data_IF_082371188483
#
_entry.id   IF_082371188483
#
_cell.length_a   1.000
_cell.length_b   1.000
_cell.length_c   1.000
_cell.angle_alpha   90.00
_cell.angle_beta   90.00
_cell.angle_gamma   90.00
#
_symmetry.space_group_name_H-M   'P 1'
#
loop_
_entity.id
_entity.type
_entity.pdbx_description
1 polymer ?
#
# COMPACT_ATOMS: atom_id res chain seq x y z
N UNK A 1 -0.70 -18.07 3.21
CA UNK A 1 0.50 -17.81 3.59
C UNK A 1 1.51 -17.10 2.18
N UNK A 2 1.53 -15.90 2.39
CA UNK A 2 2.39 -15.60 1.34
C UNK A 2 3.87 -15.94 1.14
N UNK A 3 4.58 -16.25 0.31
CA UNK A 3 6.27 -17.01 -0.10
C UNK A 3 6.87 -15.66 0.73
N UNK A 4 6.40 -14.49 0.78
CA UNK A 4 7.06 -13.32 1.40
C UNK A 4 7.32 -14.01 2.88
N UNK A 5 6.41 -14.12 3.52
CA UNK A 5 6.01 -14.62 4.80
C UNK A 5 6.99 -15.56 5.46
N UNK A 6 6.66 -16.33 4.41
CA UNK A 6 7.44 -17.99 5.06
C UNK A 6 9.29 -17.83 4.87
N UNK A 7 9.74 -16.98 3.83
CA UNK A 7 11.06 -16.76 3.70
C UNK A 7 11.63 -15.93 4.49
N UNK A 8 10.69 -15.00 5.08
CA UNK A 8 11.14 -13.99 6.58
C UNK A 8 11.09 -15.15 7.95
N UNK A 9 10.09 -15.89 7.60
CA UNK A 9 10.12 -16.88 9.09
C UNK A 9 11.26 -17.67 8.90
N UNK A 10 12.17 -17.84 7.82
CA UNK A 10 13.21 -18.83 8.18
C UNK A 10 14.66 -18.36 8.15
N UNK A 11 14.12 -16.59 8.73
CA UNK A 11 15.30 -15.70 8.53
C UNK A 11 15.42 -15.30 9.57
N UNK A 12 14.92 -15.84 10.89
CA UNK A 12 14.67 -15.01 12.38
C UNK A 12 13.83 -14.28 12.64
N UNK A 13 13.22 -13.74 11.73
CA UNK A 13 11.64 -13.16 12.16
C UNK A 13 10.23 -13.92 12.01
N UNK A 14 9.71 -13.68 13.26
CA UNK A 14 8.44 -13.70 13.08
C UNK A 14 7.22 -12.89 12.41
N UNK A 15 6.75 -13.40 11.66
CA UNK A 15 5.77 -12.62 10.78
C UNK A 15 4.33 -12.71 10.76
N UNK A 16 3.29 -12.06 10.56
CA UNK A 16 2.15 -12.14 10.16
C UNK A 16 1.72 -11.30 9.09
N UNK A 17 0.67 -11.80 8.44
CA UNK A 17 0.20 -11.27 7.55
C UNK A 17 -1.62 -11.14 7.53
N UNK A 18 -1.97 -10.45 7.43
CA UNK A 18 -3.58 -10.40 7.85
C UNK A 18 -4.77 -9.45 6.46
N UNK A 19 -5.76 -9.82 6.58
CA UNK A 19 -6.63 -9.60 5.15
C UNK A 19 -6.99 -7.71 6.21
N UNK A 20 -6.71 -6.43 5.54
CA UNK A 20 -7.18 -5.31 5.88
C UNK A 20 -8.55 -5.51 6.38
N UNK A 21 -9.08 -4.39 7.75
CA UNK A 21 -10.67 -4.52 7.71
C UNK A 21 -11.36 -4.27 6.52
N UNK A 22 -12.41 -4.71 6.23
CA UNK A 22 -13.61 -4.97 5.39
C UNK A 22 -13.70 -5.87 4.56
N UNK A 23 -12.03 -6.38 4.16
CA UNK A 23 -11.87 -7.31 3.22
C UNK A 23 -11.39 -8.79 3.58
N UNK A 24 -11.15 -9.54 2.42
CA UNK A 24 -10.71 -11.09 2.75
C UNK A 24 -11.92 -11.62 3.99
N UNK A 25 -11.24 -11.96 4.71
CA UNK A 25 -11.66 -13.09 6.11
C UNK A 25 -11.60 -11.85 6.97
N UNK A 26 -11.50 -10.45 7.25
CA UNK A 26 -11.47 -10.01 8.17
C UNK A 26 -13.14 -9.03 7.94
N UNK A 27 -13.63 -8.91 8.98
CA UNK A 27 -15.00 -8.46 9.17
C UNK A 27 -14.89 -6.98 8.99
N UNK A 28 -16.15 -6.56 8.83
CA UNK A 28 -17.01 -5.17 8.52
C UNK A 28 -17.69 -4.76 7.60
N UNK A 29 -18.34 -3.63 7.47
CA UNK A 29 -19.50 -3.63 6.89
C UNK A 29 -19.45 -2.29 6.81
N UNK A 30 -19.84 -1.94 4.79
CA UNK A 30 -20.11 -2.37 4.20
C UNK A 30 -18.36 -3.16 3.50
N UNK A 31 -18.50 -4.33 2.62
CA UNK A 31 -17.31 -5.03 2.15
C UNK A 31 -16.63 -4.08 1.41
N UNK A 32 -15.43 -4.18 1.70
CA UNK A 32 -14.72 -3.49 0.09
C UNK A 32 -14.35 -2.00 0.51
N UNK A 33 -14.45 -1.70 1.38
CA UNK A 33 -14.16 -0.04 1.90
C UNK A 33 -12.70 -0.34 2.17
N UNK A 34 -12.18 0.77 1.53
CA UNK A 34 -10.73 1.17 1.34
C UNK A 34 -11.14 2.51 2.39
N UNK A 35 -10.07 2.76 3.20
CA UNK A 35 -9.87 4.30 4.63
C UNK A 35 -8.56 4.47 4.89
N UNK A 36 -8.52 5.43 4.74
CA UNK A 36 -6.72 6.07 5.17
C UNK A 36 -6.69 5.98 6.38
N UNK A 37 -7.79 6.34 7.02
CA UNK A 37 -8.38 6.29 8.98
C UNK A 37 -7.87 4.03 9.39
N UNK A 38 -9.38 3.93 8.90
CA UNK A 38 -9.31 2.70 9.31
C UNK A 38 -7.71 1.69 8.86
N UNK A 39 -7.71 2.02 7.74
CA UNK A 39 -6.55 0.65 7.47
C UNK A 39 -5.40 1.74 7.66
N UNK A 40 -4.94 2.90 8.58
CA UNK A 40 -3.78 2.74 8.88
C UNK A 40 -3.79 2.13 10.31
N UNK A 41 -5.33 2.39 11.02
CA UNK A 41 -5.50 1.26 12.35
C UNK A 41 -5.45 0.11 12.58
N UNK A 42 -5.45 -0.54 10.97
CA UNK A 42 -4.86 -2.06 11.27
C UNK A 42 -3.56 -2.56 11.48
N UNK A 43 -2.41 -1.37 10.99
CA UNK A 43 -0.97 -1.97 11.58
C UNK A 43 -1.17 -1.54 12.66
N UNK A 44 -1.50 -0.98 13.34
CA UNK A 44 -1.29 -0.40 14.45
C UNK A 44 -1.77 -1.46 15.37
N UNK A 45 -3.43 -2.65 15.20
CA UNK A 45 -3.90 -3.30 15.97
C UNK A 45 -3.24 -4.36 15.79
N UNK A 46 -2.40 -4.71 15.03
CA UNK A 46 -0.73 -5.62 14.47
C UNK A 46 -0.23 -5.60 15.41
N UNK A 47 0.60 -4.50 15.32
CA UNK A 47 1.29 -3.91 16.19
C UNK A 47 0.99 -4.50 17.94
N UNK A 48 -0.46 -4.07 18.50
CA UNK A 48 -0.85 -4.20 19.56
C UNK A 48 -0.99 -5.93 20.15
N UNK A 49 -1.41 -6.15 19.27
CA UNK A 49 -0.92 -8.27 18.67
C UNK A 49 0.00 -8.50 19.47
N UNK A 50 1.28 -8.22 18.21
CA UNK A 50 2.21 -8.61 18.79
C UNK A 50 3.47 -8.35 19.43
N UNK A 51 2.42 -6.93 20.09
CA UNK A 51 3.15 -6.65 21.41
C UNK A 51 2.71 -7.24 22.79
N UNK A 52 1.53 -7.93 22.80
CA UNK A 52 0.92 -9.17 23.60
C UNK A 52 1.79 -10.10 23.69
N UNK A 53 2.39 -10.73 22.61
CA UNK A 53 2.95 -12.37 22.39
C UNK A 53 4.46 -12.41 23.32
N UNK A 54 4.42 -13.88 24.43
CA UNK A 54 5.63 -13.80 24.38
C UNK A 54 7.05 -14.32 23.58
N UNK A 55 6.84 -14.46 22.30
CA UNK A 55 7.73 -14.49 21.94
C UNK A 55 8.48 -13.70 20.95
N UNK A 56 7.43 -12.70 21.01
CA UNK A 56 8.08 -11.34 20.48
C UNK A 56 8.70 -10.02 21.22
N UNK A 57 9.83 -9.79 20.53
CA UNK A 57 10.23 -8.58 21.42
C UNK A 57 9.93 -7.34 20.32
N UNK A 58 8.64 -6.95 21.67
CA UNK A 58 8.01 -5.31 21.51
C UNK A 58 9.32 -4.28 21.21
N UNK A 59 10.00 -4.25 21.20
CA UNK A 59 11.30 -3.08 21.05
C UNK A 59 12.09 -3.41 19.80
N UNK A 60 11.05 -4.60 18.87
CA UNK A 60 11.74 -4.49 17.59
C UNK A 60 10.80 -5.15 16.56
N UNK A 61 9.52 -4.53 17.14
CA UNK A 61 8.55 -4.49 15.72
C UNK A 61 8.91 -3.66 14.01
N UNK A 62 8.87 -4.14 13.48
CA UNK A 62 8.70 -3.59 12.00
C UNK A 62 7.09 -4.03 11.55
N UNK A 63 7.34 -2.97 10.36
CA UNK A 63 6.27 -2.96 9.31
C UNK A 63 6.59 -2.87 8.07
N UNK A 64 5.65 -4.18 7.10
CA UNK A 64 6.01 -3.56 5.57
C UNK A 64 4.89 -3.30 5.15
N UNK A 65 4.76 -2.64 3.62
CA UNK A 65 3.54 -2.29 3.17
C UNK A 65 4.24 -1.98 1.74
N UNK A 66 3.15 -2.57 0.95
CA UNK A 66 3.57 -3.14 -0.67
C UNK A 66 2.30 -1.85 -1.04
N UNK A 67 2.91 -1.02 -2.46
CA UNK A 67 1.55 -0.45 -3.24
C UNK A 67 0.95 0.54 -1.93
N UNK A 68 -0.28 0.62 -2.46
CA UNK A 68 -1.26 1.75 -1.62
C UNK A 68 -1.31 1.09 0.37
N UNK A 69 -0.38 0.18 -0.08
CA UNK A 69 -0.17 -0.14 1.94
C UNK A 69 1.21 0.53 2.24
N UNK A 70 1.91 0.91 1.38
CA UNK A 70 3.21 1.55 1.71
C UNK A 70 2.98 2.79 2.32
N UNK A 71 1.77 3.36 1.63
CA UNK A 71 1.63 4.86 2.27
C UNK A 71 1.05 4.89 3.27
N UNK A 72 0.15 3.76 3.87
CA UNK A 72 -0.36 3.68 4.64
C UNK A 72 0.86 2.97 5.83
N UNK A 73 1.60 2.42 5.57
CA UNK A 73 2.21 2.05 6.50
C UNK A 73 3.20 3.29 6.65
N UNK A 74 3.59 4.12 6.33
CA UNK A 74 4.66 5.37 6.37
C UNK A 74 3.43 6.03 7.45
N UNK A 75 2.34 6.16 7.16
CA UNK A 75 1.31 6.77 8.13
C UNK A 75 0.92 6.40 9.43
N UNK A 76 0.81 4.84 9.48
CA UNK A 76 1.31 4.38 10.61
C UNK A 76 2.54 4.89 11.93
N UNK A 77 3.54 4.08 10.90
CA UNK A 77 5.22 4.81 11.62
C UNK A 77 4.70 6.32 11.97
N UNK A 78 4.41 7.15 11.77
CA UNK A 78 4.15 8.62 11.71
C UNK A 78 3.22 8.75 12.85
N UNK A 79 2.67 7.33 13.35
CA UNK A 79 1.15 7.79 14.58
C UNK A 79 2.20 6.59 15.16
N UNK A 80 2.65 5.73 15.37
CA UNK A 80 2.79 4.47 16.49
C UNK A 80 4.25 4.36 16.20
N UNK A 81 4.64 4.99 17.64
CA UNK A 81 6.35 5.36 17.66
C UNK A 81 6.52 3.74 18.22
N UNK A 82 5.75 2.51 18.54
CA UNK A 82 6.41 1.41 18.78
C UNK A 82 7.01 0.62 17.60
N UNK A 83 6.52 1.35 16.52
CA UNK A 83 7.36 0.93 15.02
C UNK A 83 8.47 1.23 14.89
N UNK A 84 9.45 0.43 14.76
CA UNK A 84 10.91 0.68 14.63
C UNK A 84 11.24 0.62 13.76
N UNK A 85 10.91 -0.62 12.40
CA UNK A 85 11.33 0.10 11.02
C UNK A 85 9.82 0.00 10.37
N UNK A 86 10.21 0.37 9.47
CA UNK A 86 8.94 0.62 8.04
C UNK A 86 9.74 0.05 6.87
N UNK A 87 9.61 -1.06 5.80
CA UNK A 87 9.70 -1.14 4.84
C UNK A 87 8.59 -0.90 3.53
N UNK A 88 9.10 0.00 2.75
CA UNK A 88 8.10 0.26 1.65
C UNK A 88 8.19 -0.37 0.46
N UNK A 89 6.97 -0.98 -0.77
CA UNK A 89 7.57 -1.53 -1.78
C UNK A 89 6.81 -0.98 -2.96
N UNK A 90 7.30 -0.13 -3.63
CA UNK A 90 6.77 0.23 -4.89
C UNK A 90 5.51 1.49 -4.12
N UNK A 91 5.47 1.40 -3.31
CA UNK A 91 4.26 2.46 -2.25
C UNK A 91 3.66 3.90 -3.43
N UNK A 92 1.98 3.55 -2.73
CA UNK A 92 1.81 4.94 -3.68
C UNK A 92 1.00 6.05 -2.49
N UNK A 93 1.02 7.78 -2.65
CA UNK A 93 0.35 8.15 -1.37
C UNK A 93 -1.48 8.00 -2.20
N UNK A 94 -1.69 7.36 -1.69
CA UNK A 94 -3.31 6.79 -2.01
C UNK A 94 -4.16 7.87 -1.80
N UNK A 95 -3.51 9.00 -1.03
CA UNK A 95 -4.50 10.17 -0.75
C UNK A 95 -4.42 11.10 -1.99
N UNK A 96 -3.25 11.09 -2.13
CA UNK A 96 -2.31 12.31 -3.17
C UNK A 96 -3.30 11.58 -4.51
N UNK A 97 -2.94 10.19 -4.91
CA UNK A 97 -3.45 9.88 -6.35
C UNK A 97 -4.94 9.89 -6.36
N UNK A 98 -5.57 9.78 -5.43
CA UNK A 98 -7.24 10.06 -5.06
C UNK A 98 -7.72 11.59 -5.49
N UNK A 99 -6.69 12.24 -4.74
CA UNK A 99 -6.92 13.85 -4.42
C UNK A 99 -6.58 14.40 -6.34
N UNK A 100 -5.66 14.09 -6.52
CA UNK A 100 -4.94 14.80 -7.46
C UNK A 100 -4.63 13.92 -8.90
N UNK A 101 -4.73 13.03 -9.03
CA UNK A 101 -4.63 12.04 -10.37
C UNK A 101 -3.16 11.36 -9.72
N UNK A 102 -3.25 10.76 -11.50
CA UNK A 102 -1.68 10.55 -11.27
C UNK A 102 -0.86 11.37 -11.93
N UNK A 103 0.55 11.82 -11.74
CA UNK A 103 1.34 12.44 -11.89
C UNK A 103 0.64 14.51 -11.59
N UNK A 104 -0.31 14.51 -10.57
CA UNK A 104 -1.21 15.42 -10.19
C UNK A 104 -1.67 15.97 -11.53
N UNK A 105 -2.59 15.71 -11.70
CA UNK A 105 -2.93 15.65 -13.55
C UNK A 105 -4.34 16.48 -13.24
N UNK A 106 -5.08 16.31 -12.28
CA UNK A 106 -6.11 16.49 -11.92
C UNK A 106 -6.40 17.49 -10.87
N UNK A 107 -6.98 18.90 -11.59
CA UNK A 107 -7.38 20.32 -11.05
C UNK A 107 -8.64 20.56 -9.91
N UNK A 108 -8.93 21.63 -9.52
CA UNK A 108 -10.33 21.44 -8.64
C UNK A 108 -11.24 21.04 -8.71
N UNK A 109 -11.45 22.23 -9.91
CA UNK A 109 -13.10 21.38 -10.90
C UNK A 109 -13.12 20.21 -11.18
N UNK A 110 -12.04 19.44 -11.94
CA UNK A 110 -12.23 18.13 -11.59
C UNK A 110 -12.26 17.52 -10.35
N UNK A 111 -11.74 17.17 -9.16
CA UNK A 111 -11.92 16.90 -8.23
C UNK A 111 -13.41 17.29 -7.43
N UNK A 112 -13.64 18.83 -7.98
CA UNK A 112 -15.07 18.92 -7.52
C UNK A 112 -15.62 17.99 -8.23
N UNK A 113 -15.81 17.85 -9.90
CA UNK A 113 -17.12 16.90 -10.42
C UNK A 113 -16.38 15.35 -9.83
N UNK A 114 -15.74 15.01 -9.80
CA UNK A 114 -15.06 13.72 -9.05
C UNK A 114 -16.14 13.43 -7.78
N UNK A 115 -16.04 14.48 -6.59
CA UNK A 115 -17.04 14.42 -5.21
C UNK A 115 -18.58 14.09 -5.77
N UNK A 116 -18.86 15.27 -7.01
CA UNK A 116 -19.88 15.11 -7.80
C UNK A 116 -20.69 13.87 -7.84
N UNK A 117 -19.98 13.12 -8.56
CA UNK A 117 -20.56 11.41 -8.80
C UNK A 117 -20.09 10.62 -7.98
N UNK A 118 -19.11 10.44 -6.91
CA UNK A 118 -19.27 9.93 -5.87
C UNK A 118 -19.98 9.55 -4.72
N UNK A 119 -20.75 11.22 -4.60
CA UNK A 119 -21.63 11.63 -3.86
C UNK A 119 -23.05 10.90 -4.50
N UNK A 120 -23.57 11.17 -5.86
CA UNK A 120 -24.28 10.58 -6.29
C UNK A 120 -24.56 8.92 -5.89
N UNK A 121 -23.37 8.63 -6.51
CA UNK A 121 -23.20 7.01 -6.22
C UNK A 121 -23.74 6.37 -4.96
N UNK A 122 -23.23 7.68 -3.56
CA UNK A 122 -23.25 7.42 -2.15
C UNK A 122 -25.07 6.87 -1.98
N UNK A 123 -25.81 8.40 -2.79
CA UNK A 123 -27.33 8.33 -2.63
C UNK A 123 -27.76 7.36 -3.01
N UNK A 124 -27.09 6.45 -4.63
CA UNK A 124 -27.55 5.50 -5.17
C UNK A 124 -27.66 4.35 -4.39
N UNK A 125 -26.54 3.93 -3.55
CA UNK A 125 -26.00 3.23 -2.73
C UNK A 125 -27.41 2.80 -1.64
N UNK A 126 -27.05 4.33 -0.93
CA UNK A 126 -28.45 4.07 0.63
C UNK A 126 -29.56 3.37 -0.11
N UNK A 127 -30.12 4.58 -1.21
CA UNK A 127 -31.59 4.05 -2.21
C UNK A 127 -31.98 2.65 -2.18
N UNK A 128 -30.77 1.47 -2.66
CA UNK A 128 -30.79 0.61 -3.04
C UNK A 128 -30.44 -0.30 -2.23
N UNK A 129 -30.13 0.01 -1.04
CA UNK A 129 -29.09 -1.30 -0.08
C UNK A 129 -28.26 -1.48 -0.50
N UNK A 130 -27.90 -1.40 -1.06
CA UNK A 130 -26.38 -2.11 -1.96
C UNK A 130 -25.02 -1.26 -2.01
N UNK A 131 -24.14 -1.75 -2.00
CA UNK A 131 -22.79 -0.64 -2.54
C UNK A 131 -21.81 -1.02 -3.82
N UNK A 132 -21.70 -0.19 -4.51
CA UNK A 132 -21.19 -0.25 -5.98
C UNK A 132 -19.59 -0.73 -5.86
N UNK A 133 -18.80 -1.18 -6.81
CA UNK A 133 -17.47 -1.59 -6.50
C UNK A 133 -16.92 -0.72 -7.90
N UNK A 134 -15.58 -0.62 -7.53
CA UNK A 134 -15.10 0.32 -8.62
C UNK A 134 -13.28 -0.31 -8.23
N UNK A 135 -13.03 0.52 -9.41
CA UNK A 135 -11.07 0.67 -9.00
C UNK A 135 -10.22 -0.88 -9.22
N UNK A 136 -11.06 -1.85 -9.34
CA UNK A 136 -9.99 -3.19 -9.47
C UNK A 136 -9.47 -2.79 -11.40
N UNK A 137 -8.38 -3.56 -11.25
CA UNK A 137 -7.77 -4.19 -12.73
C UNK A 137 -8.75 -4.11 -14.04
N UNK A 138 -8.36 -3.15 -14.69
CA UNK A 138 -9.82 -3.79 -15.82
C UNK A 138 -9.46 -4.83 -16.37
N UNK A 139 -10.67 -5.75 -17.07
CA UNK A 139 -10.48 -6.58 -17.65
C UNK A 139 -11.90 -6.56 -18.15
N UNK A 140 -12.13 -6.69 -19.53
CA UNK A 140 -11.06 -7.16 -20.49
C UNK A 140 -10.02 -6.38 -20.92
N UNK A 141 -8.89 -5.71 -21.03
CA UNK A 141 -7.52 -5.19 -21.30
C UNK A 141 -7.97 -3.99 -22.47
N UNK A 142 -8.20 -2.96 -22.32
CA UNK A 142 -8.01 -1.94 -23.51
C UNK A 142 -6.91 -1.59 -24.52
N UNK A 143 -7.19 -2.19 -26.01
CA UNK A 143 -5.85 -2.03 -26.80
C UNK A 143 -5.06 -0.93 -26.37
N UNK A 144 -5.38 0.04 -26.39
CA UNK A 144 -4.72 1.50 -26.33
C UNK A 144 -3.98 1.76 -24.70
N UNK A 145 -4.51 0.90 -24.14
CA UNK A 145 -4.05 0.67 -22.19
C UNK A 145 -2.58 1.36 -22.56
N UNK A 146 -2.48 2.40 -21.43
CA UNK A 146 -1.16 2.47 -20.79
C UNK A 146 -0.57 1.49 -20.46
N UNK A 147 0.83 1.39 -20.37
CA UNK A 147 2.05 -0.17 -20.14
C UNK A 147 1.84 0.06 -18.96
N UNK A 148 1.62 0.77 -17.44
CA UNK A 148 1.57 0.52 -16.30
C UNK A 148 0.06 -0.37 -15.90
N UNK A 149 -1.04 -0.22 -16.84
CA UNK A 149 -2.02 -1.16 -17.01
C UNK A 149 -2.06 -2.43 -17.53
N UNK A 150 -1.18 -2.33 -18.94
CA UNK A 150 -0.83 -3.92 -19.27
C UNK A 150 -0.03 -4.49 -18.38
N UNK A 151 0.70 -3.82 -17.63
CA UNK A 151 1.52 -4.89 -17.03
C UNK A 151 0.82 -5.44 -15.03
N UNK A 152 0.12 -4.00 -14.67
CA UNK A 152 -1.12 -4.58 -13.61
C UNK A 152 -1.91 -5.72 -14.16
N UNK A 153 -2.50 -5.75 -15.73
CA UNK A 153 -2.97 -6.87 -15.82
C UNK A 153 -2.69 -7.95 -15.96
N UNK A 154 -1.73 -8.13 -16.54
CA UNK A 154 -0.35 -9.38 -16.72
C UNK A 154 -0.59 -9.61 -15.58
N UNK A 155 -0.30 -9.31 -14.36
CA UNK A 155 -0.07 -9.47 -12.84
C UNK A 155 -1.43 -10.25 -12.36
N UNK A 156 -2.39 -9.59 -11.98
CA UNK A 156 -3.70 -9.71 -11.21
C UNK A 156 -4.66 -10.43 -11.98
N UNK A 157 -4.97 -10.49 -13.51
CA UNK A 157 -5.69 -11.18 -14.40
C UNK A 157 -5.23 -12.38 -14.90
N UNK A 158 -4.31 -12.64 -14.36
CA UNK A 158 -3.29 -13.88 -14.79
C UNK A 158 -3.20 -14.99 -13.91
N UNK A 159 -2.37 -16.26 -13.84
CA UNK A 159 -2.21 -17.07 -13.20
C UNK A 159 -0.92 -16.59 -12.34
N UNK A 160 -0.45 -15.27 -12.61
CA UNK A 160 1.07 -14.89 -12.68
C UNK A 160 0.57 -14.13 -10.99
N UNK A 161 -0.88 -13.58 -10.86
CA UNK A 161 -0.80 -13.01 -9.37
C UNK A 161 -2.20 -13.01 -9.02
N UNK A 162 -2.89 -13.37 -9.88
CA UNK A 162 -4.37 -13.62 -9.70
C UNK A 162 -4.81 -14.69 -8.11
N UNK A 163 -5.40 -14.03 -7.03
CA UNK A 163 -5.74 -14.31 -6.49
C UNK A 163 -7.40 -14.07 -5.83
N UNK A 164 -8.33 -15.11 -5.52
CA UNK A 164 -9.45 -14.93 -5.51
C UNK A 164 -9.91 -14.17 -4.12
N UNK A 165 -9.75 -13.44 -3.47
CA UNK A 165 -9.32 -12.42 -2.58
C UNK A 165 -8.79 -11.34 -2.86
N UNK A 166 -8.19 -10.61 -3.75
CA UNK A 166 -7.31 -9.89 -4.17
C UNK A 166 -8.68 -8.52 -4.91
N UNK A 167 -8.73 -7.82 -4.39
CA UNK A 167 -9.83 -7.00 -5.16
C UNK A 167 -9.25 -6.15 -6.23
N UNK A 168 -7.57 -5.93 -6.59
CA UNK A 168 -7.41 -5.98 -7.68
C UNK A 168 -7.89 -6.98 -8.60
N UNK A 169 -7.33 -8.07 -8.20
CA UNK A 169 -7.83 -9.57 -9.58
C UNK A 169 -9.46 -9.41 -9.78
N UNK A 170 -10.19 -8.85 -9.06
CA UNK A 170 -11.83 -8.81 -9.26
C UNK A 170 -12.27 -7.96 -9.66
N UNK A 171 -13.42 -7.08 -8.73
CA UNK A 171 -14.16 -6.13 -8.84
C UNK A 171 -13.71 -5.21 -8.36
N UNK A 172 -12.88 -4.76 -7.45
CA UNK A 172 -12.26 -3.77 -6.54
C UNK A 172 -12.91 -3.38 -5.64
N UNK A 173 -12.51 -2.21 -5.09
CA UNK A 173 -13.22 -2.07 -3.92
C UNK A 173 -14.54 -0.72 -3.64
N UNK A 174 -15.03 -0.91 -2.42
CA UNK A 174 -16.46 -0.04 -2.58
C UNK A 174 -16.04 1.67 -3.49
N UNK A 175 -16.88 1.45 -4.15
CA UNK A 175 -16.49 2.87 -5.31
C UNK A 175 -16.81 4.49 -4.58
N UNK A 176 -17.00 4.25 -3.36
CA UNK A 176 -17.08 5.41 -2.66
C UNK A 176 -16.18 5.78 -1.93
N UNK A 177 -15.11 4.68 -1.70
CA UNK A 177 -13.64 4.77 -0.77
C UNK A 177 -12.62 6.31 -1.42
N UNK A 178 -12.81 6.58 -2.66
CA UNK A 178 -11.96 7.98 -2.67
C UNK A 178 -12.10 9.16 -2.24
N UNK A 179 -13.67 9.10 -1.64
CA UNK A 179 -14.41 10.47 -0.85
C UNK A 179 -13.48 10.74 0.27
N UNK A 180 -12.90 9.46 1.38
CA UNK A 180 -12.30 10.18 2.69
C UNK A 180 -10.39 9.94 2.07
N UNK A 181 -9.84 9.76 1.30
CA UNK A 181 -8.94 9.74 0.59
C UNK A 181 -8.49 11.49 0.04
N UNK A 182 -9.58 11.81 -0.54
CA UNK A 182 -9.24 13.03 -0.91
C UNK A 182 -9.35 14.24 -0.29
N UNK A 183 -9.42 13.86 1.53
CA UNK A 183 -9.66 15.48 2.20
C UNK A 183 -8.90 14.56 3.22
N UNK A 184 -8.14 13.59 3.21
CA UNK A 184 -7.27 12.93 4.79
C UNK A 184 -5.75 12.50 3.86
N UNK A 185 -4.79 13.48 3.74
CA UNK A 185 -3.31 13.25 3.28
C UNK A 185 -2.74 12.53 3.98
N UNK A 186 -2.47 11.19 4.06
CA UNK A 186 -1.73 10.70 4.90
C UNK A 186 -0.16 10.53 5.19
N UNK A 187 0.62 11.54 4.43
CA UNK A 187 1.81 11.79 4.90
C UNK A 187 1.94 13.33 5.37
N UNK A 188 1.05 13.69 5.92
CA UNK A 188 1.19 14.88 6.48
C UNK A 188 2.42 15.08 7.23
N UNK A 189 2.52 14.72 8.26
CA UNK A 189 3.77 14.06 9.26
C UNK A 189 4.39 13.27 8.96
N UNK A 190 4.54 13.16 7.80
CA UNK A 190 5.87 12.14 7.34
C UNK A 190 7.38 12.42 7.73
N UNK A 191 7.94 13.28 8.08
CA UNK A 191 8.93 14.18 8.33
C UNK A 191 8.69 14.14 9.85
N UNK A 192 8.13 13.75 10.91
CA UNK A 192 8.31 13.23 11.78
C UNK A 192 8.32 11.94 12.61
N UNK A 193 8.66 10.96 11.18
CA UNK A 193 8.66 9.31 11.86
C UNK A 193 10.63 9.17 11.94
N UNK A 194 10.30 8.76 12.85
CA UNK A 194 12.02 9.18 13.89
C UNK A 194 12.82 7.28 14.00
N UNK A 195 11.23 6.56 13.25
CA UNK A 195 12.06 5.11 13.24
C UNK A 195 12.68 4.78 11.72
N UNK A 196 13.74 3.57 11.55
CA UNK A 196 14.20 3.35 10.50
C UNK A 196 13.15 3.66 9.42
N UNK A 197 13.48 3.82 8.23
CA UNK A 197 12.82 3.77 6.95
C UNK A 197 13.71 3.11 5.78
N UNK A 198 12.93 2.26 4.49
CA UNK A 198 13.70 1.75 3.84
C UNK A 198 12.22 1.75 2.91
N UNK A 199 12.96 2.46 1.50
CA UNK A 199 11.51 2.78 0.59
C UNK A 199 12.09 1.76 -0.78
N UNK A 200 11.87 1.33 -1.36
CA UNK A 200 11.90 0.19 -2.88
C UNK A 200 11.14 0.56 -3.62
N UNK A 201 11.72 1.02 -4.50
CA UNK A 201 10.59 1.39 -5.87
C UNK A 201 11.51 0.99 -7.06
N UNK A 202 10.66 0.42 -8.26
CA UNK A 202 11.08 -0.46 -9.56
C UNK A 202 11.70 1.46 -10.27
N UNK A 203 12.72 1.39 -11.42
CA UNK A 203 13.15 2.22 -11.59
C UNK A 203 12.13 2.83 -12.99
N UNK A 204 11.54 1.99 -13.47
CA UNK A 204 10.27 1.82 -14.96
C UNK A 204 9.38 1.91 -13.94
N UNK A 205 8.78 1.87 -12.94
CA UNK A 205 7.25 1.88 -11.97
C UNK A 205 6.59 3.92 -12.34
N UNK A 206 5.41 3.61 -13.26
CA UNK A 206 5.15 4.97 -13.46
C UNK A 206 4.55 5.49 -12.07
N UNK A 207 4.72 5.03 -10.75
CA UNK A 207 4.23 5.56 -9.64
C UNK A 207 5.91 5.76 -8.67
N UNK A 208 7.13 5.56 -9.17
CA UNK A 208 7.76 6.15 -8.63
C UNK A 208 8.12 7.39 -7.91
N UNK A 209 7.63 8.04 -8.23
CA UNK A 209 7.68 9.86 -8.33
C UNK A 209 6.64 9.79 -6.82
N UNK A 210 5.86 8.96 -6.25
CA UNK A 210 5.45 9.27 -4.51
C UNK A 210 6.35 8.39 -3.71
N UNK A 211 7.06 7.38 -4.49
CA UNK A 211 8.43 7.39 -3.28
C UNK A 211 9.52 8.72 -3.22
N UNK A 212 9.54 9.32 -4.15
CA UNK A 212 11.04 9.39 -4.37
C UNK A 212 10.10 11.14 -4.29
N UNK A 213 9.40 11.71 -3.76
CA UNK A 213 8.76 12.92 -2.74
C UNK A 213 8.15 12.66 -1.19
N UNK A 214 8.07 11.44 -1.45
CA UNK A 214 7.52 10.72 0.40
C UNK A 214 9.27 10.82 0.67
N UNK A 215 10.00 10.43 -0.15
CA UNK A 215 10.86 10.42 1.15
C UNK A 215 12.33 11.37 1.06
N UNK A 216 12.00 12.66 0.28
CA UNK A 216 12.68 14.14 0.18
C UNK A 216 11.66 14.77 1.67
N UNK A 217 10.60 14.27 1.96
CA UNK A 217 10.23 14.70 3.60
C UNK A 217 10.82 14.33 4.73
N UNK A 218 11.38 13.10 4.38
CA UNK A 218 11.84 11.83 5.71
C UNK A 218 12.85 12.45 5.99
N UNK A 219 12.82 12.88 7.65
CA UNK A 219 14.32 13.60 8.33
C UNK A 219 15.21 12.49 9.09
N UNK A 220 16.25 12.22 9.10
CA UNK A 220 17.14 11.66 10.02
C UNK A 220 18.04 10.83 8.91
N UNK A 221 19.42 10.14 9.63
CA UNK A 221 20.25 9.33 8.59
C UNK A 221 19.47 8.30 8.69
N UNK A 222 18.74 7.33 9.06
CA UNK A 222 18.31 6.09 9.04
C UNK A 222 16.64 6.23 7.96
N UNK A 223 17.41 6.65 6.91
CA UNK A 223 16.25 6.63 5.75
C UNK A 223 17.08 6.25 4.90
N UNK A 224 16.23 5.33 3.87
CA UNK A 224 17.10 4.85 2.58
C UNK A 224 15.66 4.96 1.63
N UNK A 225 16.59 5.13 0.30
CA UNK A 225 15.13 4.92 -1.16
C UNK A 225 16.31 4.14 -2.07
N UNK A 226 15.72 3.28 -2.35
CA UNK A 226 16.34 2.12 -3.20
C UNK A 226 15.79 2.62 -4.96
N UNK A 227 16.36 2.64 -5.57
CA UNK A 227 15.50 2.31 -6.70
C UNK A 227 16.16 1.40 -7.60
N UNK A 228 15.58 0.18 -7.55
CA UNK A 228 15.93 -0.99 -8.83
C UNK A 228 15.98 -1.11 -10.22
N UNK A 229 16.79 -1.19 -10.81
CA UNK A 229 16.90 -0.31 -11.81
C UNK A 229 16.40 -1.86 -12.55
N UNK A 230 15.56 -1.15 -13.99
CA UNK A 230 14.80 -2.14 -14.94
C UNK A 230 13.32 -2.82 -14.67
N UNK A 231 13.26 -2.53 -13.27
CA UNK A 231 12.29 -2.85 -12.44
C UNK A 231 11.18 -2.25 -13.38
N UNK A 232 9.72 -2.62 -13.15
CA UNK A 232 8.28 -1.74 -13.23
C UNK A 232 7.56 -2.10 -11.91
N UNK A 233 6.54 -1.64 -11.68
CA UNK A 233 5.41 -1.51 -10.57
C UNK A 233 5.52 -3.15 -9.66
N UNK A 234 5.02 -4.07 -11.07
CA UNK A 234 4.60 -5.25 -10.20
C UNK A 234 5.77 -6.45 -10.71
N UNK A 235 7.09 -6.25 -11.06
CA UNK A 235 8.11 -6.87 -10.73
C UNK A 235 8.55 -7.36 -9.50
N UNK A 236 8.54 -6.17 -8.42
CA UNK A 236 8.87 -6.19 -7.03
C UNK A 236 7.94 -6.94 -6.62
N UNK A 237 6.81 -7.77 -7.50
CA UNK A 237 6.15 -8.59 -5.89
C UNK A 237 6.56 -9.94 -5.70
N UNK A 238 6.91 -10.36 -7.36
CA UNK A 238 7.10 -11.80 -7.14
C UNK A 238 8.01 -11.96 -8.37
N UNK A 239 9.30 -11.33 -9.26
CA UNK A 239 10.17 -11.05 -9.79
C UNK A 239 11.55 -11.25 -9.27
N UNK A 240 11.79 -12.48 -8.85
CA UNK A 240 13.24 -12.66 -7.82
C UNK A 240 14.58 -12.41 -8.38
N UNK A 241 14.38 -11.97 -9.75
CA UNK A 241 15.97 -11.73 -10.31
C UNK A 241 15.71 -10.30 -10.76
N UNK A 242 14.80 -9.16 -10.55
CA UNK A 242 14.73 -8.01 -10.64
C UNK A 242 14.59 -7.50 -9.02
N UNK A 243 13.92 -7.98 -8.35
CA UNK A 243 13.69 -7.38 -6.70
C UNK A 243 14.48 -8.64 -6.25
N UNK A 244 15.60 -8.01 -6.45
CA UNK A 244 17.05 -8.08 -5.58
C UNK A 244 17.00 -8.32 -3.72
N UNK A 245 15.73 -9.02 -3.40
CA UNK A 245 15.24 -9.25 -2.26
C UNK A 245 16.78 -9.42 -1.30
N UNK A 246 17.14 -10.79 -2.02
CA UNK A 246 18.35 -11.10 -1.85
C UNK A 246 19.56 -9.54 -1.39
N UNK A 247 19.07 -8.71 -2.57
CA UNK A 247 20.50 -7.71 -1.81
C UNK A 247 19.73 -6.68 -0.79
N UNK A 248 18.40 -7.06 -0.57
CA UNK A 248 17.73 -5.69 0.15
C UNK A 248 17.98 -6.44 1.54
N UNK A 249 17.70 -7.85 2.07
CA UNK A 249 18.10 -8.57 3.14
C UNK A 249 19.21 -8.66 4.29
N UNK A 250 20.92 -8.24 3.73
CA UNK A 250 21.35 -7.81 4.17
C UNK A 250 21.23 -6.35 5.19
N UNK A 251 20.51 -5.97 4.76
CA UNK A 251 19.97 -3.98 4.45
C UNK A 251 19.03 -4.13 6.23
N UNK A 252 18.14 -5.13 5.82
CA UNK A 252 17.41 -5.36 7.07
C UNK A 252 17.58 -6.17 8.39
N UNK A 253 18.51 -7.03 7.59
CA UNK A 253 18.69 -7.61 8.93
C UNK A 253 20.25 -7.31 9.34
N UNK A 254 21.01 -6.59 9.28
CA UNK A 254 21.53 -6.14 10.19
C UNK A 254 21.32 -4.62 10.94
N UNK A 255 20.67 -5.21 12.39
CA UNK A 255 20.14 -4.41 13.39
C UNK A 255 21.34 -3.36 13.15
N UNK A 256 22.35 -2.96 13.09
CA UNK A 256 23.33 -2.05 13.13
C UNK A 256 23.15 -0.91 12.31
N UNK A 257 22.06 -1.18 11.16
CA UNK A 257 22.09 -0.08 10.21
C UNK A 257 20.47 0.20 10.10
N UNK A 258 20.00 -0.49 10.87
CA UNK A 258 18.46 0.06 11.33
C UNK A 258 18.09 0.36 12.83
#
# INVERSE_FOLDING_TARGET
>A
LSLVGSEMCIRDSLTIAFDPSYTGESSGQPRYVASPDINTEDFSAAVDYLSTRDDVDAERIGILGICGWGGMALNAAAIDTRIKATVTVTMYDMSRVNANGYFDSMNADARHELRRQLNAQRTEDYRNGTFALGGGVVDPLPADAPQFVKDYHAYYKTPRGYHKRSLNSNHGWNKTSPLSFINMPILSYSDEIRSAVLMLHGEKAHSRYFSEDAFKKLQGDNKELLIIPGANHVDLYDNIEVSSINSIYPLVSDSRTL
#
